data_IF_057506806402
#
_entry.id   IF_057506806402
#
_cell.length_a   1.000
_cell.length_b   1.000
_cell.length_c   1.000
_cell.angle_alpha   90.00
_cell.angle_beta   90.00
_cell.angle_gamma   90.00
#
_symmetry.space_group_name_H-M   'P 1'
#
loop_
_entity.id
_entity.type
_entity.pdbx_description
1 polymer ?
#
# COMPACT_ATOMS: atom_id res chain seq x y z
N UNK A 1 -24.68 23.81 42.80
CA UNK A 1 -23.60 22.32 43.01
C UNK A 1 -23.90 21.85 41.80
N UNK A 2 -22.26 22.60 41.11
CA UNK A 2 -21.53 21.96 39.59
C UNK A 2 -21.11 20.68 39.87
N UNK A 3 -20.60 20.22 38.20
CA UNK A 3 -20.33 18.50 38.54
C UNK A 3 -21.00 17.78 37.63
N UNK A 4 -21.67 18.19 36.30
CA UNK A 4 -23.20 16.79 35.81
C UNK A 4 -22.44 17.13 34.13
N UNK A 5 -20.87 17.48 34.13
CA UNK A 5 -20.36 17.42 32.14
C UNK A 5 -19.17 16.89 32.35
N UNK A 6 -18.71 15.91 33.43
CA UNK A 6 -17.31 15.12 33.01
C UNK A 6 -17.10 13.89 32.36
N UNK A 7 -18.57 13.09 32.39
CA UNK A 7 -18.31 11.74 32.20
C UNK A 7 -18.71 11.83 31.08
N UNK A 8 -18.95 12.42 29.73
CA UNK A 8 -18.92 11.95 28.53
C UNK A 8 -17.95 12.27 27.52
N UNK A 9 -17.56 12.99 28.11
CA UNK A 9 -15.60 13.04 27.29
C UNK A 9 -14.64 11.77 27.60
N UNK A 10 -15.09 10.81 28.34
CA UNK A 10 -13.92 9.67 28.44
C UNK A 10 -14.86 8.67 27.20
N UNK A 11 -16.08 8.55 26.60
CA UNK A 11 -16.51 7.71 25.83
C UNK A 11 -16.08 8.03 24.09
N UNK A 12 -14.99 9.23 24.24
CA UNK A 12 -15.26 9.43 22.84
C UNK A 12 -13.57 9.40 22.32
N UNK A 13 -12.84 8.69 23.34
CA UNK A 13 -11.35 7.77 23.29
C UNK A 13 -10.95 6.84 22.78
N UNK A 14 -12.55 5.95 22.46
CA UNK A 14 -12.18 4.27 22.71
C UNK A 14 -11.95 4.14 20.99
N UNK A 15 -12.58 5.36 19.70
CA UNK A 15 -12.65 5.36 18.84
C UNK A 15 -11.47 5.59 17.84
N UNK A 16 -10.23 5.53 18.57
CA UNK A 16 -8.77 5.67 17.97
C UNK A 16 -8.68 4.01 17.26
N UNK A 17 -9.46 3.87 15.91
CA UNK A 17 -8.95 2.56 15.88
C UNK A 17 -7.90 2.77 14.80
N UNK A 18 -7.49 1.24 14.90
CA UNK A 18 -6.15 1.00 13.75
C UNK A 18 -5.65 1.80 12.76
N UNK A 19 -4.90 2.76 12.56
CA UNK A 19 -4.31 3.50 11.56
C UNK A 19 -4.09 2.28 10.51
N UNK A 20 -4.52 1.95 9.27
CA UNK A 20 -3.77 1.19 8.12
C UNK A 20 -2.27 1.57 7.98
N UNK A 21 -1.85 0.81 8.60
CA UNK A 21 -0.20 0.58 8.10
C UNK A 21 0.67 1.27 6.83
N UNK A 22 -0.24 1.44 5.56
CA UNK A 22 0.37 1.94 4.63
C UNK A 22 0.68 2.80 4.35
N UNK A 23 2.27 3.05 4.30
CA UNK A 23 3.42 3.86 3.88
C UNK A 23 3.15 4.32 2.22
N UNK A 24 2.54 5.71 2.18
CA UNK A 24 2.56 6.39 0.68
C UNK A 24 3.22 7.38 0.76
N UNK A 25 4.00 7.43 0.15
CA UNK A 25 5.48 8.51 -0.43
C UNK A 25 5.06 9.13 -1.79
N UNK A 26 4.71 10.24 -1.86
CA UNK A 26 5.15 11.13 -3.11
C UNK A 26 6.07 11.87 -3.19
N UNK A 27 7.27 11.98 -4.30
CA UNK A 27 8.35 11.87 -4.80
C UNK A 27 8.51 12.80 -5.24
N UNK A 28 7.72 13.22 -6.60
CA UNK A 28 7.67 13.98 -7.85
C UNK A 28 6.50 14.26 -7.83
N UNK A 29 5.67 15.47 -6.91
CA UNK A 29 4.10 16.21 -6.88
C UNK A 29 4.23 16.73 -8.47
N UNK A 30 4.86 16.67 -9.38
CA UNK A 30 4.67 17.38 -10.58
C UNK A 30 4.22 16.06 -11.47
N UNK A 31 4.96 14.76 -11.50
CA UNK A 31 4.58 13.66 -12.23
C UNK A 31 3.46 13.63 -11.63
N UNK A 32 2.91 13.43 -10.46
CA UNK A 32 2.00 12.26 -9.68
C UNK A 32 0.77 13.07 -10.09
N UNK A 33 0.82 14.49 -10.27
CA UNK A 33 -0.70 15.63 -10.81
C UNK A 33 -0.24 15.00 -12.35
N UNK A 34 0.27 14.74 -13.31
CA UNK A 34 0.29 14.54 -14.05
C UNK A 34 -1.19 13.20 -14.18
N UNK A 35 -1.46 13.12 -15.78
CA UNK A 35 -3.00 11.97 -15.78
C UNK A 35 -1.88 11.15 -16.27
N UNK A 36 -2.76 9.79 -15.71
CA UNK A 36 -2.15 8.17 -16.12
C UNK A 36 -2.73 7.77 -17.24
N UNK A 37 -2.61 7.99 -18.64
CA UNK A 37 -3.53 7.66 -19.59
C UNK A 37 -3.05 6.46 -19.79
N UNK A 38 -1.56 5.35 -19.57
CA UNK A 38 -1.32 4.22 -19.75
C UNK A 38 -0.30 4.22 -18.79
N UNK A 39 0.29 2.63 -18.19
CA UNK A 39 0.86 2.16 -17.47
C UNK A 39 1.11 0.79 -17.93
N UNK A 40 2.63 0.49 -18.06
CA UNK A 40 3.19 -0.91 -18.30
C UNK A 40 3.20 -1.63 -16.87
N UNK A 41 3.09 -2.78 -16.48
CA UNK A 41 3.11 -3.67 -15.67
C UNK A 41 4.63 -4.43 -15.27
N UNK A 42 5.78 -4.30 -14.18
CA UNK A 42 6.29 -4.89 -13.72
C UNK A 42 6.56 -5.66 -12.77
N UNK A 43 6.28 -6.69 -12.55
CA UNK A 43 5.41 -8.22 -11.65
C UNK A 43 6.23 -9.71 -11.80
N UNK A 44 6.94 -10.33 -10.65
CA UNK A 44 7.77 -11.43 -10.83
C UNK A 44 5.99 -12.43 -10.73
N UNK A 45 5.28 -11.94 -9.57
CA UNK A 45 4.32 -13.25 -9.19
C UNK A 45 3.49 -13.22 -10.41
N UNK A 46 3.03 -14.56 -10.77
CA UNK A 46 2.06 -14.85 -11.25
C UNK A 46 0.42 -14.65 -11.25
N UNK A 47 0.48 -14.48 -9.72
CA UNK A 47 -1.41 -14.06 -9.46
C UNK A 47 -1.46 -13.01 -9.27
N UNK A 48 -0.18 -12.10 -8.81
CA UNK A 48 -0.65 -11.03 -8.46
C UNK A 48 -0.77 -9.98 -10.22
N UNK A 49 0.43 -10.56 -10.78
CA UNK A 49 -0.06 -10.02 -12.52
C UNK A 49 -1.42 -10.23 -12.82
N UNK A 50 -1.78 -11.43 -12.78
CA UNK A 50 -3.52 -12.18 -13.32
C UNK A 50 -4.39 -10.90 -12.68
N UNK A 51 -4.32 -10.67 -11.13
CA UNK A 51 -4.96 -10.18 -10.30
C UNK A 51 -5.01 -8.25 -11.03
N UNK A 52 -3.74 -7.52 -11.12
CA UNK A 52 -3.85 -6.37 -11.41
C UNK A 52 -4.19 -6.12 -12.84
N UNK A 53 -3.84 -7.29 -13.76
CA UNK A 53 -4.44 -6.99 -14.87
C UNK A 53 -6.48 -7.48 -15.40
N UNK A 54 -6.79 -7.39 -13.81
CA UNK A 54 -8.06 -7.63 -14.01
C UNK A 54 -8.74 -6.51 -14.06
N UNK A 55 -8.03 -5.39 -13.32
CA UNK A 55 -7.89 -3.98 -12.50
C UNK A 55 -7.81 -2.70 -13.96
N UNK A 56 -6.74 -3.75 -14.47
CA UNK A 56 -6.43 -2.33 -15.17
C UNK A 56 -5.63 -2.67 -16.43
N UNK A 57 -5.72 -2.22 -17.75
CA UNK A 57 -5.36 -3.09 -18.96
C UNK A 57 -3.87 -1.95 -19.16
N UNK A 58 -2.81 -2.84 -18.69
CA UNK A 58 -0.85 -2.21 -18.72
C UNK A 58 -0.92 -2.44 -20.44
N UNK A 59 0.02 -1.73 -21.25
CA UNK A 59 0.54 -1.71 -22.09
C UNK A 59 2.32 -1.29 -22.24
N UNK A 60 2.75 -2.08 -22.95
CA UNK A 60 4.21 -2.20 -22.36
C UNK A 60 4.91 -1.25 -23.17
N UNK A 61 4.76 -0.14 -24.07
CA UNK A 61 5.03 0.69 -24.52
C UNK A 61 4.98 2.48 -23.99
N UNK A 62 4.26 1.85 -22.67
CA UNK A 62 4.10 3.12 -21.74
C UNK A 62 5.65 3.37 -21.41
N UNK A 63 5.96 4.81 -21.31
CA UNK A 63 7.22 5.44 -20.35
C UNK A 63 6.76 5.39 -19.08
N UNK A 64 5.87 5.08 -18.39
CA UNK A 64 5.36 4.81 -17.22
C UNK A 64 5.16 3.72 -16.37
N UNK A 65 5.40 3.36 -15.43
CA UNK A 65 5.42 1.82 -15.26
C UNK A 65 5.18 1.13 -13.82
N UNK A 66 4.15 0.50 -13.59
CA UNK A 66 3.59 -0.04 -11.87
C UNK A 66 4.98 -1.08 -11.70
N UNK A 67 6.27 -0.81 -10.83
CA UNK A 67 6.79 -2.13 -10.33
C UNK A 67 6.38 -3.25 -9.04
N UNK A 68 6.03 -4.15 -9.07
CA UNK A 68 4.79 -4.62 -7.48
C UNK A 68 6.05 -6.06 -7.09
N UNK A 69 6.41 -5.46 -5.83
CA UNK A 69 7.03 -6.48 -5.23
C UNK A 69 6.52 -7.02 -4.34
N UNK A 70 6.89 -8.09 -3.86
CA UNK A 70 6.11 -9.04 -2.55
C UNK A 70 7.44 -9.90 -1.46
N UNK A 71 7.10 -10.20 -0.60
CA UNK A 71 8.08 -11.30 -0.31
C UNK A 71 7.14 -11.84 1.29
N UNK A 72 6.85 -12.78 1.09
CA UNK A 72 6.23 -13.78 1.52
C UNK A 72 7.13 -14.60 2.70
N UNK A 73 6.72 -15.12 4.02
CA UNK A 73 7.37 -15.60 4.98
C UNK A 73 8.10 -15.28 5.72
N UNK A 74 8.33 -13.96 5.67
CA UNK A 74 9.38 -13.00 6.96
C UNK A 74 9.67 -13.34 7.74
N UNK A 75 10.82 -14.03 8.23
CA UNK A 75 10.88 -14.74 9.60
C UNK A 75 12.16 -13.65 10.09
N UNK A 76 11.80 -13.50 11.09
CA UNK A 76 13.17 -12.60 11.92
C UNK A 76 13.58 -13.72 13.15
N UNK A 77 14.68 -14.00 12.43
CA UNK A 77 15.40 -14.99 13.48
C UNK A 77 16.61 -14.24 14.52
N UNK A 78 16.71 -12.79 14.78
CA UNK A 78 17.92 -12.16 15.58
C UNK A 78 17.48 -12.41 17.15
N UNK A 79 18.39 -12.66 18.04
CA UNK A 79 18.11 -12.60 19.17
C UNK A 79 17.38 -11.45 19.69
N UNK A 80 18.45 -10.25 19.15
CA UNK A 80 18.35 -9.49 19.65
C UNK A 80 16.64 -8.35 19.66
N UNK A 81 15.68 -9.10 18.94
CA UNK A 81 14.35 -8.88 18.82
C UNK A 81 13.66 -9.64 19.45
N UNK A 82 14.07 -10.35 20.71
CA UNK A 82 12.89 -11.05 20.87
C UNK A 82 11.71 -10.47 21.58
N UNK A 83 11.84 -9.05 22.08
CA UNK A 83 10.83 -8.94 22.69
C UNK A 83 9.73 -8.23 22.08
N UNK A 84 10.27 -7.83 20.56
CA UNK A 84 9.03 -7.31 19.39
C UNK A 84 8.76 -8.88 18.84
N UNK A 85 9.36 -10.37 19.40
CA UNK A 85 9.07 -11.47 18.36
C UNK A 85 7.70 -12.01 19.30
N UNK A 86 7.89 -11.45 21.31
CA UNK A 86 6.92 -11.78 22.03
C UNK A 86 5.66 -11.02 21.95
N UNK A 87 5.71 -9.30 22.03
CA UNK A 87 4.82 -8.52 22.61
C UNK A 87 4.22 -8.03 20.85
N UNK A 88 4.76 -8.38 20.20
CA UNK A 88 4.52 -7.60 18.71
C UNK A 88 4.16 -8.46 17.73
N UNK A 89 2.62 -8.66 16.37
CA UNK A 89 2.50 -8.79 15.60
C UNK A 89 4.21 -8.68 14.20
N UNK A 90 4.93 -9.65 14.71
CA UNK A 90 5.98 -9.25 13.38
C UNK A 90 5.37 -9.36 12.21
N UNK A 91 5.41 -8.60 11.15
CA UNK A 91 5.14 -8.99 10.06
C UNK A 91 5.68 -10.17 8.95
N UNK A 92 4.60 -11.05 8.69
CA UNK A 92 5.36 -12.40 7.83
C UNK A 92 5.29 -11.89 6.45
N UNK A 93 4.26 -11.03 5.74
CA UNK A 93 5.24 -10.59 4.42
C UNK A 93 5.07 -9.28 4.27
N UNK A 94 5.90 -8.36 2.81
CA UNK A 94 5.11 -6.95 2.58
C UNK A 94 4.78 -7.62 0.89
N UNK A 95 3.85 -5.89 0.83
CA UNK A 95 3.71 -5.53 -0.69
C UNK A 95 4.25 -4.34 -0.60
N UNK A 96 4.37 -4.02 -2.02
CA UNK A 96 5.14 -2.75 -2.76
C UNK A 96 5.21 -2.43 -3.57
N UNK A 97 4.05 -1.36 -3.80
CA UNK A 97 3.93 -0.76 -5.51
C UNK A 97 4.61 0.48 -5.88
N UNK A 98 5.69 0.74 -6.47
CA UNK A 98 6.12 1.48 -6.67
C UNK A 98 6.06 2.38 -8.18
N UNK A 99 5.63 3.35 -9.06
CA UNK A 99 5.55 3.55 -10.14
C UNK A 99 6.55 4.93 -10.40
N UNK A 100 7.31 4.56 -11.63
CA UNK A 100 8.38 5.21 -12.58
C UNK A 100 7.87 6.05 -13.49
N UNK A 101 8.45 6.81 -13.87
CA UNK A 101 8.44 7.39 -15.49
C UNK A 101 9.99 7.63 -15.84
N UNK A 102 10.19 7.05 -17.38
CA UNK A 102 11.49 6.64 -17.27
C UNK A 102 12.40 6.23 -15.39
N UNK A 103 13.45 7.03 -15.62
CA UNK A 103 14.41 5.84 -14.19
C UNK A 103 13.99 7.15 -13.06
N UNK A 104 12.68 7.85 -12.94
CA UNK A 104 12.51 8.65 -12.00
C UNK A 104 11.32 8.28 -11.57
N UNK A 105 11.57 7.41 -10.24
CA UNK A 105 10.48 6.60 -9.27
C UNK A 105 9.57 8.23 -8.27
N UNK A 106 8.07 8.13 -8.58
CA UNK A 106 7.36 9.43 -8.29
C UNK A 106 6.64 9.33 -7.31
N UNK A 107 6.31 7.59 -7.16
CA UNK A 107 5.25 7.11 -5.89
C UNK A 107 5.40 6.14 -5.86
N UNK A 108 5.10 5.53 -4.47
CA UNK A 108 5.74 4.61 -3.81
C UNK A 108 4.61 4.35 -2.64
N UNK A 109 3.54 3.17 -2.81
CA UNK A 109 2.64 2.18 -1.62
C UNK A 109 3.82 0.92 -1.25
N UNK A 110 3.85 1.00 0.57
CA UNK A 110 4.15 -0.28 1.06
C UNK A 110 2.93 -0.57 2.13
N UNK A 111 3.29 -1.87 2.28
CA UNK A 111 2.35 -2.49 3.47
C UNK A 111 2.86 -3.83 3.98
N UNK A 112 3.37 -3.55 5.37
CA UNK A 112 3.52 -4.94 6.28
C UNK A 112 2.24 -5.89 6.82
N UNK A 113 1.92 -7.10 6.18
CA UNK A 113 1.38 -7.77 6.93
C UNK A 113 1.50 -8.75 7.61
N UNK A 114 0.34 -8.83 8.31
CA UNK A 114 0.73 -10.56 9.33
C UNK A 114 0.71 -11.65 8.57
N UNK A 115 0.12 -12.30 7.63
CA UNK A 115 -0.40 -12.90 6.70
C UNK A 115 0.48 -12.87 5.21
N UNK A 116 0.11 -13.89 4.33
CA UNK A 116 0.51 -14.40 2.91
C UNK A 116 -0.18 -13.07 2.38
N UNK A 117 0.53 -12.59 1.36
CA UNK A 117 -0.27 -11.55 0.34
C UNK A 117 -1.41 -11.90 -0.27
N UNK A 118 -2.76 -11.55 0.13
CA UNK A 118 -3.63 -12.26 -0.70
C UNK A 118 -4.38 -11.41 -1.99
N UNK A 119 -5.23 -11.90 -2.94
CA UNK A 119 -5.79 -10.91 -4.09
C UNK A 119 -6.55 -9.48 -3.65
N UNK A 120 -6.83 -9.87 -2.22
CA UNK A 120 -7.83 -8.76 -1.65
C UNK A 120 -6.91 -8.03 -1.04
N UNK A 121 -5.40 -7.72 -0.77
CA UNK A 121 -4.35 -7.01 -0.33
C UNK A 121 -3.82 -6.38 -1.52
N UNK A 122 -3.54 -7.00 -2.46
CA UNK A 122 -3.19 -6.48 -4.38
C UNK A 122 -4.29 -5.75 -5.10
N UNK A 123 -5.56 -5.89 -4.78
CA UNK A 123 -6.20 -4.78 -5.02
C UNK A 123 -6.67 -3.83 -4.48
N UNK A 124 -6.33 -3.64 -3.11
CA UNK A 124 -6.43 -2.76 -2.11
C UNK A 124 -5.45 -2.07 -2.67
N UNK A 125 -4.26 -2.69 -2.24
CA UNK A 125 -3.24 -1.52 -2.51
C UNK A 125 -3.30 -0.66 -3.96
N UNK A 126 -3.58 -1.17 -4.97
CA UNK A 126 -3.94 -0.86 -6.14
C UNK A 126 -5.15 0.57 -6.33
N UNK A 127 -6.43 0.52 -5.88
CA UNK A 127 -7.23 0.90 -5.64
C UNK A 127 -6.95 2.36 -4.68
N UNK A 128 -6.06 1.87 -3.92
CA UNK A 128 -5.03 2.97 -2.93
C UNK A 128 -4.36 3.91 -3.95
N UNK A 129 -3.28 3.45 -5.08
CA UNK A 129 -2.62 3.92 -6.17
C UNK A 129 -3.61 4.82 -6.25
N UNK A 130 -4.77 4.45 -7.17
CA UNK A 130 -5.99 4.95 -7.90
C UNK A 130 -6.58 6.23 -7.53
N UNK A 131 -6.44 6.07 -5.73
CA UNK A 131 -7.04 7.16 -4.93
C UNK A 131 -6.11 8.36 -5.19
N UNK A 132 -4.86 8.04 -4.98
CA UNK A 132 -3.94 9.28 -4.84
C UNK A 132 -3.19 9.59 -5.62
N UNK A 133 -3.83 8.99 -7.41
CA UNK A 133 -3.01 9.52 -8.67
C UNK A 133 -4.19 10.36 -9.45
N UNK A 134 -3.84 11.10 -10.51
CA UNK A 134 -4.79 11.36 -11.13
C UNK A 134 -5.11 10.26 -12.52
N UNK A 135 -5.52 9.11 -12.37
CA UNK A 135 -6.13 8.20 -13.99
C UNK A 135 -6.96 8.81 -14.97
N UNK A 136 -6.99 8.27 -15.87
CA UNK A 136 -8.01 8.78 -16.62
C UNK A 136 -9.20 8.03 -16.49
N UNK A 137 -10.31 8.52 -16.30
CA UNK A 137 -11.45 7.84 -16.29
C UNK A 137 -11.95 7.03 -17.34
N UNK A 138 -12.21 5.85 -17.45
CA UNK A 138 -12.67 4.93 -18.46
C UNK A 138 -14.03 5.48 -18.67
N UNK A 139 -14.57 6.57 -19.80
CA UNK A 139 -15.66 7.01 -20.39
C UNK A 139 -16.11 6.13 -20.87
#
# INVERSE_FOLDING_TARGET
MKHSHSLFLFLLLLFQGCSDSAMVNIFNEKIAKEEITCMKLVVFDKDVKETLQELYSFDESCDKWLEVSLKSSITCNSNQNVDKKILSNFPSSYLRMQLYKGKILFFSYYIDLEEEVSKKDVKNAFLRVQKELNFKEKK
#
